data_IF_799169036734
#
_entry.id   IF_799169036734
#
_cell.length_a   1.000
_cell.length_b   1.000
_cell.length_c   1.000
_cell.angle_alpha   90.00
_cell.angle_beta   90.00
_cell.angle_gamma   90.00
#
_symmetry.space_group_name_H-M   'P 1'
#
loop_
_entity.id
_entity.type
_entity.pdbx_description
1 polymer ?
#
# COMPACT_ATOMS: atom_id res chain seq x y z
N UNK A 1 14.72 18.58 0.34
CA UNK A 1 14.27 17.41 -0.37
C UNK A 1 13.94 16.46 0.76
N UNK A 2 12.19 15.78 0.52
CA UNK A 2 12.16 14.55 0.92
C UNK A 2 12.57 13.31 0.16
N UNK A 3 12.67 12.29 1.02
CA UNK A 3 13.89 11.16 0.73
C UNK A 3 12.48 10.83 -0.23
N UNK A 4 11.38 10.60 -0.18
CA UNK A 4 10.27 9.56 -0.95
C UNK A 4 10.20 10.80 -2.21
N UNK A 5 10.95 12.29 -2.28
CA UNK A 5 10.19 12.76 -3.24
C UNK A 5 11.15 12.60 -4.16
N UNK A 6 12.50 11.96 -4.11
CA UNK A 6 13.76 11.64 -4.60
C UNK A 6 13.36 10.27 -5.23
N UNK A 7 13.02 9.34 -4.68
CA UNK A 7 12.61 8.01 -4.48
C UNK A 7 11.66 7.85 -5.70
N UNK A 8 10.70 8.95 -5.77
CA UNK A 8 9.39 8.74 -6.65
C UNK A 8 9.83 9.67 -8.07
N UNK A 9 10.54 10.50 -8.05
CA UNK A 9 10.66 11.21 -9.37
C UNK A 9 11.21 10.68 -10.63
N UNK A 10 10.69 11.15 -11.32
CA UNK A 10 10.20 10.98 -12.88
C UNK A 10 10.68 9.68 -13.59
N UNK A 11 11.17 8.86 -13.06
CA UNK A 11 11.15 7.47 -13.60
C UNK A 11 10.65 6.35 -12.44
N UNK A 12 9.22 6.22 -13.19
CA UNK A 12 8.75 5.02 -12.88
C UNK A 12 8.82 3.62 -12.93
N UNK A 13 10.25 3.85 -12.87
CA UNK A 13 11.28 2.31 -12.57
C UNK A 13 11.15 1.82 -11.09
N UNK A 14 11.65 2.56 -10.07
CA UNK A 14 10.74 2.17 -8.98
C UNK A 14 9.71 1.49 -8.38
N UNK A 15 8.50 2.55 -9.12
CA UNK A 15 7.22 1.45 -9.29
C UNK A 15 6.62 0.20 -9.65
N UNK A 16 7.18 0.42 -10.86
CA UNK A 16 7.23 -0.33 -11.89
C UNK A 16 7.61 -1.82 -11.59
N UNK A 17 8.78 -1.57 -11.02
CA UNK A 17 9.58 -2.51 -10.45
C UNK A 17 8.40 -3.35 -8.97
N UNK A 18 8.47 -2.91 -7.85
CA UNK A 18 8.33 -3.04 -7.05
C UNK A 18 6.29 -3.67 -7.27
N UNK A 19 5.22 -2.86 -8.44
CA UNK A 19 4.38 -3.53 -8.25
C UNK A 19 3.86 -4.72 -9.70
N UNK A 20 5.01 -4.69 -10.40
CA UNK A 20 4.97 -6.36 -11.12
C UNK A 20 4.82 -7.53 -10.66
N UNK A 21 5.30 -8.08 -9.09
CA UNK A 21 4.75 -8.94 -8.58
C UNK A 21 3.43 -8.89 -7.98
N UNK A 22 2.87 -8.24 -8.13
CA UNK A 22 1.25 -8.02 -7.30
C UNK A 22 0.06 -7.67 -8.77
N UNK A 23 1.05 -7.60 -9.77
CA UNK A 23 -0.22 -7.68 -11.11
C UNK A 23 -0.64 -8.79 -11.81
N UNK A 24 -1.70 -8.91 -11.88
CA UNK A 24 -2.16 -10.18 -12.55
C UNK A 24 -2.73 -9.89 -14.42
N UNK A 25 -3.18 -10.28 -14.95
CA UNK A 25 -3.16 -10.49 -16.12
C UNK A 25 -5.10 -10.28 -15.97
N UNK A 26 -5.36 -10.90 -15.16
CA UNK A 26 -6.80 -11.38 -14.85
C UNK A 26 -7.44 -9.65 -13.91
N UNK A 27 -6.72 -8.73 -13.88
CA UNK A 27 -6.98 -8.07 -12.99
C UNK A 27 -8.54 -7.02 -13.75
N UNK A 28 -9.43 -7.07 -13.41
CA UNK A 28 -10.18 -5.90 -13.85
C UNK A 28 -10.16 -4.67 -13.61
N UNK A 29 -9.34 -3.95 -14.49
CA UNK A 29 -9.06 -2.65 -14.41
C UNK A 29 -10.08 -2.39 -15.36
N UNK A 30 -10.20 -0.80 -15.52
CA UNK A 30 -10.92 -0.23 -16.33
C UNK A 30 -10.28 0.81 -17.24
N UNK A 31 -9.97 1.18 -18.90
CA UNK A 31 -9.36 1.69 -19.37
C UNK A 31 -8.53 2.80 -18.57
N UNK A 32 -9.53 3.87 -17.93
CA UNK A 32 -9.18 5.04 -17.61
C UNK A 32 -8.26 4.30 -16.48
N UNK A 33 -8.15 3.05 -15.66
CA UNK A 33 -7.34 2.78 -14.70
C UNK A 33 -5.72 2.74 -15.26
N UNK A 34 -6.06 1.66 -16.51
CA UNK A 34 -4.75 1.26 -16.86
C UNK A 34 -3.85 2.47 -17.23
N UNK A 35 -4.77 3.27 -17.95
CA UNK A 35 -4.17 4.49 -18.84
C UNK A 35 -3.00 5.42 -17.81
N UNK A 36 -3.78 5.01 -16.12
CA UNK A 36 -3.04 6.23 -15.25
C UNK A 36 -1.54 5.29 -14.76
N UNK A 37 -1.53 3.88 -15.01
CA UNK A 37 -0.82 3.07 -14.51
C UNK A 37 1.16 3.49 -14.89
N UNK A 38 2.00 2.98 -14.79
CA UNK A 38 2.96 3.23 -15.41
C UNK A 38 3.24 3.09 -16.54
N UNK A 39 3.66 3.12 -17.59
CA UNK A 39 3.67 2.96 -18.95
C UNK A 39 4.50 1.02 -19.44
N UNK A 40 5.16 0.50 -18.24
CA UNK A 40 6.06 -0.43 -18.26
C UNK A 40 4.81 -1.52 -18.06
N UNK A 41 3.51 -1.11 -16.99
CA UNK A 41 2.52 -2.03 -16.43
C UNK A 41 1.27 -2.11 -17.41
N UNK A 42 1.19 -1.13 -17.99
CA UNK A 42 -0.04 -0.51 -18.92
C UNK A 42 -0.20 -2.50 -20.03
N UNK A 43 0.58 -2.59 -20.53
CA UNK A 43 0.63 -3.82 -21.22
C UNK A 43 1.08 -4.80 -21.03
N UNK A 44 1.23 -5.31 -19.43
CA UNK A 44 1.64 -6.38 -18.52
C UNK A 44 0.59 -7.52 -18.73
N UNK A 45 0.93 -8.59 -19.18
CA UNK A 45 0.30 -9.83 -19.71
C UNK A 45 1.17 -11.19 -18.58
N UNK A 46 1.95 -10.70 -17.95
CA UNK A 46 1.96 -11.63 -16.68
C UNK A 46 1.21 -11.98 -15.61
N UNK A 47 1.90 -13.09 -14.67
CA UNK A 47 0.84 -13.16 -13.42
C UNK A 47 1.72 -12.84 -12.23
N UNK A 48 0.74 -12.83 -11.22
CA UNK A 48 1.32 -11.86 -9.79
C UNK A 48 2.75 -13.38 -9.17
N UNK A 49 3.49 -12.91 -8.67
CA UNK A 49 4.17 -13.87 -7.69
C UNK A 49 3.76 -14.58 -6.93
N UNK A 50 4.25 -15.93 -6.78
CA UNK A 50 3.63 -17.24 -6.05
C UNK A 50 3.71 -17.15 -4.39
N UNK A 51 4.99 -16.00 -4.40
CA UNK A 51 6.01 -15.75 -3.17
C UNK A 51 5.31 -14.90 -2.39
N UNK A 52 4.51 -15.28 -1.12
CA UNK A 52 3.57 -14.27 -0.68
C UNK A 52 4.65 -13.31 0.36
N UNK A 53 5.35 -13.62 0.82
CA UNK A 53 6.56 -13.29 1.31
C UNK A 53 7.16 -12.09 1.24
N UNK A 54 7.11 -12.03 -0.40
CA UNK A 54 7.62 -11.01 -1.44
C UNK A 54 6.62 -10.01 -1.57
N UNK A 55 5.27 -10.42 -1.76
CA UNK A 55 4.26 -9.80 -1.35
C UNK A 55 3.90 -8.69 -0.13
N UNK A 56 4.05 -9.27 1.00
CA UNK A 56 3.67 -8.55 1.91
C UNK A 56 5.17 -7.88 2.09
N UNK A 57 6.60 -7.60 1.89
CA UNK A 57 7.33 -6.85 2.14
C UNK A 57 7.00 -5.35 0.64
N UNK A 58 6.46 -5.76 -0.05
CA UNK A 58 6.18 -4.90 -1.02
C UNK A 58 4.79 -4.18 -0.66
N UNK A 59 3.63 -4.73 -0.57
CA UNK A 59 3.04 -4.13 0.51
C UNK A 59 3.21 -2.93 1.80
N UNK A 60 4.21 -3.41 2.76
CA UNK A 60 4.74 -2.66 3.82
C UNK A 60 5.70 -1.74 2.92
N UNK A 61 6.95 -1.41 1.85
CA UNK A 61 7.34 -0.48 1.05
C UNK A 61 6.25 0.62 0.51
N UNK A 62 5.03 0.07 0.14
CA UNK A 62 4.29 0.81 0.01
C UNK A 62 3.43 2.17 0.79
N UNK A 63 3.30 1.08 1.87
CA UNK A 63 2.90 1.75 3.61
C UNK A 63 3.66 2.67 4.04
N UNK A 64 5.31 2.56 3.82
CA UNK A 64 6.18 3.10 4.32
C UNK A 64 5.89 4.78 3.49
N UNK A 65 5.64 4.72 1.61
CA UNK A 65 5.48 5.28 1.16
C UNK A 65 4.96 6.43 1.17
N UNK A 66 3.29 5.83 1.60
CA UNK A 66 2.29 6.51 2.21
C UNK A 66 2.33 7.60 3.36
N UNK A 67 3.77 7.11 3.98
CA UNK A 67 3.77 8.13 5.31
C UNK A 67 3.89 9.46 4.56
N UNK A 68 4.37 9.82 3.90
CA UNK A 68 4.28 11.20 3.57
C UNK A 68 3.33 12.00 2.47
N UNK A 69 2.87 13.06 2.38
CA UNK A 69 1.66 13.41 1.46
C UNK A 69 2.36 13.45 0.01
N UNK A 70 3.22 13.88 -0.26
CA UNK A 70 4.07 13.67 -1.72
C UNK A 70 3.65 11.85 -2.50
N UNK A 71 4.07 10.88 -1.36
CA UNK A 71 4.41 9.35 -1.73
C UNK A 71 2.16 9.38 -1.80
N UNK A 72 1.88 9.76 -0.95
CA UNK A 72 -0.02 9.32 -1.22
C UNK A 72 -0.15 10.07 -2.58
N UNK A 73 -0.12 11.50 -3.37
CA UNK A 73 -0.87 11.97 -3.92
C UNK A 73 0.47 11.24 -4.99
N UNK A 74 1.56 10.89 -5.25
CA UNK A 74 1.94 9.90 -6.67
C UNK A 74 1.46 8.61 -6.54
N UNK A 75 1.04 8.02 -5.76
CA UNK A 75 0.29 6.45 -6.10
C UNK A 75 -0.83 7.03 -6.39
N UNK A 76 -1.84 7.67 -6.01
CA UNK A 76 -3.23 8.03 -6.15
C UNK A 76 -2.93 8.13 -7.74
N UNK A 77 -2.34 8.94 -8.01
CA UNK A 77 -1.63 10.06 -9.91
C UNK A 77 -1.53 8.69 -10.35
N UNK A 78 -0.37 8.03 -9.82
CA UNK A 78 -0.26 6.73 -11.07
C UNK A 78 -1.34 5.31 -10.90
N UNK A 79 -2.39 5.83 -10.20
CA UNK A 79 -3.57 4.17 -10.23
C UNK A 79 -3.64 3.22 -9.32
N UNK A 80 -2.50 3.33 -8.15
CA UNK A 80 -2.11 1.98 -7.33
C UNK A 80 -3.19 2.12 -6.50
N UNK A 81 -4.20 2.46 -6.30
CA UNK A 81 -5.55 2.33 -5.58
C UNK A 81 -6.47 1.33 -6.30
N UNK A 82 -6.55 1.25 -7.43
CA UNK A 82 -7.13 0.17 -8.67
C UNK A 82 -6.54 -1.23 -8.45
N UNK A 83 -5.31 -1.32 -8.24
CA UNK A 83 -4.22 -2.20 -8.01
C UNK A 83 -4.27 -2.84 -6.96
N UNK A 84 -4.30 -2.52 -5.75
CA UNK A 84 -4.81 -2.50 -4.47
C UNK A 84 -6.07 -3.44 -4.44
N UNK A 85 -7.34 -2.89 -4.91
CA UNK A 85 -8.62 -3.18 -5.03
C UNK A 85 -8.91 -5.15 -5.44
N UNK A 86 -7.96 -4.67 -6.66
CA UNK A 86 -8.16 -6.41 -7.55
C UNK A 86 -7.40 -7.39 -6.94
N UNK A 87 -6.00 -6.64 -6.05
CA UNK A 87 -5.10 -7.72 -5.51
C UNK A 87 -6.06 -8.12 -3.81
N UNK A 88 -7.06 -6.89 -2.81
CA UNK A 88 -7.85 -7.32 -1.63
C UNK A 88 -8.79 -8.27 -2.17
N UNK A 89 -9.56 -8.17 -3.81
CA UNK A 89 -10.61 -9.16 -4.16
C UNK A 89 -9.84 -10.24 -4.62
N UNK A 90 -8.93 -10.49 -5.63
CA UNK A 90 -8.58 -12.22 -5.43
C UNK A 90 -7.95 -12.86 -4.26
N UNK A 91 -7.49 -11.91 -3.60
CA UNK A 91 -6.46 -12.66 -1.89
C UNK A 91 -8.61 -13.11 -0.88
N UNK A 92 -9.15 -12.43 -1.49
CA UNK A 92 -10.25 -12.43 -0.57
C UNK A 92 -11.36 -13.84 -0.99
N UNK A 93 -11.57 -14.04 -2.58
CA UNK A 93 -11.76 -14.97 -3.06
C UNK A 93 -11.33 -16.11 -2.57
N UNK A 94 -12.54 -17.13 -1.62
CA UNK A 94 -12.44 -18.29 -1.45
C UNK A 94 -12.44 -19.44 -2.69
N UNK A 95 -11.03 -20.02 -3.16
CA UNK A 95 -10.69 -20.99 -4.41
C UNK A 95 -11.06 -20.91 -5.76
N UNK A 96 -10.33 -20.59 -6.41
CA UNK A 96 -10.21 -20.87 -7.67
C UNK A 96 -8.54 -20.80 -8.36
N UNK A 97 -7.93 -22.15 -8.55
CA UNK A 97 -7.29 -22.27 -9.39
C UNK A 97 -7.57 -22.02 -10.88
N UNK A 98 -7.40 -21.15 -11.18
CA UNK A 98 -7.67 -21.06 -12.87
C UNK A 98 -6.62 -21.01 -13.84
N UNK A 99 -6.05 -22.25 -14.42
CA UNK A 99 -5.21 -22.43 -14.88
C UNK A 99 -5.36 -21.94 -16.27
N UNK A 100 -4.79 -20.55 -16.54
CA UNK A 100 -4.18 -20.07 -17.86
C UNK A 100 -3.92 -20.94 -18.66
N UNK A 101 -3.90 -21.46 -19.90
CA UNK A 101 -3.08 -22.05 -21.18
C UNK A 101 -1.77 -21.59 -20.94
N UNK A 102 -1.02 -22.52 -21.11
CA UNK A 102 0.16 -22.59 -21.18
C UNK A 102 0.80 -22.89 -20.15
N UNK A 103 0.24 -23.48 -18.86
CA UNK A 103 0.85 -23.89 -17.95
C UNK A 103 1.60 -23.27 -17.10
N UNK A 104 1.19 -21.34 -16.88
CA UNK A 104 1.36 -21.10 -15.90
C UNK A 104 0.29 -21.14 -14.85
N UNK A 105 0.92 -21.70 -13.44
CA UNK A 105 0.07 -21.10 -12.57
C UNK A 105 -0.20 -19.86 -11.84
N UNK A 106 -1.21 -19.17 -12.14
CA UNK A 106 -1.41 -17.78 -12.07
C UNK A 106 -2.15 -18.05 -10.59
N UNK A 107 -2.06 -18.37 -9.50
CA UNK A 107 -3.24 -18.27 -8.51
C UNK A 107 -2.19 -19.19 -6.81
N UNK A 108 -1.37 -18.39 -6.08
CA UNK A 108 -1.32 -19.29 -4.85
C UNK A 108 -1.09 -17.46 -3.74
N UNK A 109 -1.90 -17.29 -3.17
CA UNK A 109 -2.02 -16.92 -1.94
C UNK A 109 -2.94 -17.22 -1.31
N UNK A 110 -2.66 -18.40 -0.74
CA UNK A 110 -4.08 -19.16 -0.09
C UNK A 110 -3.98 -20.77 0.09
N UNK A 111 -2.49 -21.71 0.87
CA UNK A 111 -3.08 -22.68 0.77
C UNK A 111 -3.01 -23.12 1.93
N UNK A 112 -4.44 -23.48 2.12
CA UNK A 112 -5.42 -24.60 3.19
C UNK A 112 -4.08 -25.46 4.15
N UNK A 113 -4.82 -24.32 5.36
CA UNK A 113 -3.68 -24.96 6.26
C UNK A 113 -2.61 -24.45 6.73
N UNK A 114 -2.40 -22.82 6.81
CA UNK A 114 -1.89 -22.22 7.46
C UNK A 114 -2.14 -21.01 7.39
N UNK A 115 -3.19 -20.33 8.96
CA UNK A 115 -3.56 -19.38 8.57
C UNK A 115 -2.90 -17.87 8.37
N UNK A 116 -3.01 -17.17 7.46
CA UNK A 116 -2.43 -15.73 7.45
C UNK A 116 -2.88 -14.74 8.62
N UNK A 117 -2.62 -14.89 9.47
CA UNK A 117 -3.20 -14.79 11.03
C UNK A 117 -3.07 -15.91 11.94
N UNK A 118 -2.45 -16.83 12.17
CA UNK A 118 -2.07 -16.93 13.73
C UNK A 118 -1.02 -15.81 13.70
N UNK A 119 -1.94 -15.12 15.44
CA UNK A 119 -1.27 -13.86 15.91
C UNK A 119 0.27 -14.26 16.83
N UNK A 120 0.95 -14.84 15.65
CA UNK A 120 2.43 -14.96 16.19
C UNK A 120 2.53 -13.89 17.75
N UNK A 121 3.39 -14.24 19.02
CA UNK A 121 3.72 -13.03 19.55
C UNK A 121 4.05 -11.68 19.41
N UNK A 122 4.20 -11.25 17.86
CA UNK A 122 5.28 -10.06 17.81
C UNK A 122 4.29 -9.75 17.09
N UNK A 123 4.17 -8.15 17.12
CA UNK A 123 3.39 -7.06 16.92
C UNK A 123 3.42 -6.71 15.23
N UNK A 124 3.61 -7.56 14.45
CA UNK A 124 3.44 -7.09 13.28
C UNK A 124 1.47 -7.47 12.77
N UNK A 125 1.73 -6.41 12.19
CA UNK A 125 0.25 -6.04 11.06
C UNK A 125 0.66 -7.34 9.93
N UNK A 126 -0.68 -8.00 9.76
CA UNK A 126 -0.74 -8.97 8.86
C UNK A 126 -1.10 -8.34 7.64
N UNK A 127 -0.53 -9.39 6.93
CA UNK A 127 -0.85 -8.63 5.28
C UNK A 127 -1.83 -8.13 4.96
N UNK A 128 -3.28 -8.58 4.98
CA UNK A 128 -4.38 -8.17 4.68
C UNK A 128 -5.18 -6.97 5.53
N UNK A 129 -4.65 -6.98 7.10
CA UNK A 129 -4.15 -5.87 7.59
C UNK A 129 -3.51 -4.47 6.63
N UNK A 130 -2.28 -4.51 6.17
CA UNK A 130 -1.71 -3.90 5.86
C UNK A 130 -2.04 -3.28 4.49
N UNK A 131 -2.96 -4.10 3.75
CA UNK A 131 -3.33 -4.22 2.38
C UNK A 131 -4.32 -2.80 2.31
N UNK A 132 -5.66 -3.51 3.12
CA UNK A 132 -6.68 -2.46 3.47
C UNK A 132 -6.60 -1.02 4.15
N UNK A 133 -5.39 -1.35 4.69
CA UNK A 133 -5.45 -0.03 5.53
C UNK A 133 -4.66 1.19 4.19
N UNK A 134 -4.13 0.49 3.34
CA UNK A 134 -3.35 1.15 2.20
C UNK A 134 -3.90 1.58 1.73
N UNK A 135 -5.72 0.17 0.84
CA UNK A 135 -6.97 0.84 -0.06
C UNK A 135 -7.54 2.32 1.07
N UNK A 136 -7.41 1.89 2.31
CA UNK A 136 -8.17 2.94 3.12
C UNK A 136 -7.53 4.47 3.10
N UNK A 137 -6.43 4.36 3.08
CA UNK A 137 -5.73 5.54 2.80
C UNK A 137 -5.51 6.46 1.37
N UNK A 138 -5.61 5.17 0.48
CA UNK A 138 -5.56 5.87 -0.86
C UNK A 138 -6.95 6.21 -1.55
N UNK A 139 -8.29 5.75 -1.06
CA UNK A 139 -9.77 5.78 -1.48
C UNK A 139 -10.03 7.40 -1.15
N UNK A 140 -9.35 7.97 -0.19
CA UNK A 140 -9.52 9.65 0.69
C UNK A 140 -8.79 10.73 0.05
N UNK A 141 -9.19 11.24 -0.23
CA UNK A 141 -8.17 12.50 -0.77
C UNK A 141 -7.71 13.26 0.58
N UNK A 142 -6.86 13.91 0.73
CA UNK A 142 -5.99 14.68 1.87
C UNK A 142 -7.31 15.54 2.77
N UNK A 143 -7.82 15.86 1.69
CA UNK A 143 -8.61 16.98 2.09
C UNK A 143 -10.03 16.46 3.46
N UNK A 144 -10.33 15.08 2.69
CA UNK A 144 -11.10 14.32 3.62
C UNK A 144 -10.75 13.82 4.91
N UNK A 145 -9.20 13.76 4.75
CA UNK A 145 -8.41 12.84 6.13
C UNK A 145 -8.83 13.67 7.46
N UNK A 146 -8.82 15.40 6.98
CA UNK A 146 -8.31 15.87 7.95
C UNK A 146 -7.24 16.52 8.43
N UNK A 147 -6.20 16.38 7.71
CA UNK A 147 -4.71 16.27 7.57
C UNK A 147 -4.42 17.71 7.45
N UNK A 148 -3.60 18.05 8.40
CA UNK A 148 -3.59 19.29 8.50
C UNK A 148 -2.44 19.75 7.07
N UNK A 149 -2.47 20.95 6.34
CA UNK A 149 -1.83 21.35 4.54
C UNK A 149 0.16 21.21 4.85
N UNK A 150 0.12 20.95 6.81
CA UNK A 150 1.20 21.34 6.74
C UNK A 150 2.22 19.91 7.03
N UNK A 151 1.47 18.92 6.97
CA UNK A 151 1.37 17.76 7.68
C UNK A 151 2.40 17.04 6.54
N UNK A 152 3.22 16.93 6.40
CA UNK A 152 4.66 16.39 5.67
C UNK A 152 5.04 14.86 6.01
N UNK A 153 4.36 14.39 7.13
CA UNK A 153 4.22 13.07 7.32
C UNK A 153 3.33 12.77 8.34
N UNK A 154 2.23 11.63 8.11
CA UNK A 154 1.17 11.14 9.34
C UNK A 154 2.13 10.05 10.41
N UNK A 155 3.21 10.10 10.35
CA UNK A 155 4.00 9.58 11.63
C UNK A 155 4.04 10.44 12.98
N UNK A 156 4.21 11.68 12.20
CA UNK A 156 3.89 12.82 13.42
C UNK A 156 2.74 13.01 14.33
N UNK A 157 1.33 12.81 13.77
CA UNK A 157 0.47 13.10 14.45
C UNK A 157 0.48 13.01 15.72
N UNK A 158 0.86 11.74 15.94
CA UNK A 158 1.19 11.16 17.74
C UNK A 158 2.30 11.97 18.51
N UNK A 159 3.21 12.86 17.85
CA UNK A 159 4.16 13.17 18.78
C UNK A 159 4.17 14.42 18.24
N UNK A 160 3.30 15.31 17.83
CA UNK A 160 2.98 16.56 18.35
C UNK A 160 2.26 17.39 19.63
N UNK A 161 1.07 16.13 19.42
CA UNK A 161 0.02 16.57 20.87
C UNK A 161 0.64 16.42 21.86
N UNK A 162 1.93 15.25 21.93
CA UNK A 162 2.58 14.91 23.68
C UNK A 162 3.63 16.10 23.61
N UNK A 163 3.88 17.04 23.11
CA UNK A 163 4.81 18.16 23.29
C UNK A 163 4.09 19.00 24.03
N UNK A 164 2.80 19.50 23.62
CA UNK A 164 2.34 20.55 23.76
C UNK A 164 1.27 20.30 25.50
N UNK A 165 1.08 18.80 25.75
CA UNK A 165 0.98 18.80 27.26
C UNK A 165 2.00 19.02 27.95
N UNK A 166 3.10 19.14 27.37
CA UNK A 166 4.34 18.93 28.42
C UNK A 166 4.72 20.43 28.64
N UNK A 167 4.23 21.30 28.00
CA UNK A 167 4.72 23.03 28.35
C UNK A 167 3.57 23.51 28.99
N UNK A 168 2.38 22.96 29.47
CA UNK A 168 1.80 23.31 30.41
C UNK A 168 1.39 22.99 31.58
N UNK A 169 2.52 22.17 32.32
CA UNK A 169 2.57 22.36 33.82
C UNK A 169 4.02 22.52 34.72
N UNK A 170 4.51 23.71 34.18
CA UNK A 170 5.60 24.81 35.34
C UNK A 170 5.01 26.25 35.33
N UNK A 171 3.80 26.15 35.89
CA UNK A 171 3.24 27.50 36.61
C UNK A 171 2.68 27.22 37.82
N UNK A 172 3.93 27.70 38.99
CA UNK A 172 3.49 28.06 40.51
C UNK A 172 3.15 27.38 41.41
N UNK A 173 3.91 26.82 42.36
CA UNK A 173 3.10 26.83 43.97
C UNK A 173 4.03 27.19 44.61
N UNK A 174 4.37 28.71 44.72
CA UNK A 174 5.20 29.31 45.86
C UNK A 174 4.26 29.76 46.57
N UNK A 175 3.34 29.42 47.39
CA UNK A 175 3.14 30.03 48.96
C UNK A 175 2.49 29.41 50.23
#
# INVERSE_FOLDING_TARGET
MDLHELLLRDEDHLLSSLLWPLIDSEDRLDEDEIARLPIQLQYWEGCRNNAPEIGDKILRTLYQLCATRHGRQCLRGKGIYALLRELDRATSAPGGRETVGEGRICTFLGSEEGAWGSPGADNELGYAQVLRALIGMLIRSEGEMGVAEECLSIRHLGSADRLLEKVGTEVGDDR
#
